data_IF_135534675975
#
_entry.id   IF_135534675975
#
_cell.length_a   1.000
_cell.length_b   1.000
_cell.length_c   1.000
_cell.angle_alpha   90.00
_cell.angle_beta   90.00
_cell.angle_gamma   90.00
#
_symmetry.space_group_name_H-M   'P 1'
#
loop_
_entity.id
_entity.type
_entity.pdbx_description
1 polymer ?
#
# COMPACT_ATOMS: atom_id res chain seq x y z
N UNK A 1 -31.72 -7.81 -35.17
CA UNK A 1 -31.05 -7.53 -33.71
C UNK A 1 -31.08 -8.67 -33.13
N UNK A 2 -30.00 -9.36 -32.64
CA UNK A 2 -29.61 -10.64 -32.10
C UNK A 2 -30.46 -10.79 -30.44
N UNK A 3 -30.83 -11.19 -29.60
CA UNK A 3 -31.74 -11.18 -28.54
C UNK A 3 -30.49 -11.84 -28.19
N UNK A 4 -29.52 -11.23 -26.94
CA UNK A 4 -28.59 -12.06 -26.33
C UNK A 4 -29.40 -13.09 -25.28
N UNK A 5 -29.89 -14.53 -25.19
CA UNK A 5 -30.19 -15.49 -24.81
C UNK A 5 -29.38 -15.72 -23.69
N UNK A 6 -29.85 -15.47 -22.54
CA UNK A 6 -28.78 -15.86 -20.93
C UNK A 6 -29.47 -17.34 -20.31
N UNK A 7 -28.62 -18.28 -21.39
CA UNK A 7 -28.79 -19.57 -20.16
C UNK A 7 -28.34 -20.55 -20.93
N UNK A 8 -27.48 -21.32 -21.55
CA UNK A 8 -26.97 -22.44 -21.38
C UNK A 8 -25.26 -22.74 -21.50
N UNK A 9 -24.88 -23.98 -20.78
CA UNK A 9 -23.33 -24.03 -20.58
C UNK A 9 -22.47 -22.86 -20.31
N UNK A 10 -23.23 -21.43 -20.69
CA UNK A 10 -22.62 -19.85 -20.73
C UNK A 10 -23.22 -18.83 -19.13
N UNK A 11 -22.71 -19.51 -18.43
CA UNK A 11 -22.32 -19.37 -16.63
C UNK A 11 -21.79 -17.79 -16.67
N UNK A 12 -21.46 -17.32 -17.62
CA UNK A 12 -20.21 -16.14 -17.72
C UNK A 12 -19.76 -15.38 -19.52
N UNK A 13 -21.12 -15.31 -20.41
CA UNK A 13 -20.83 -14.96 -21.54
C UNK A 13 -19.92 -13.90 -21.92
N UNK A 14 -18.78 -13.39 -22.42
CA UNK A 14 -18.26 -12.67 -22.94
C UNK A 14 -16.74 -12.09 -21.67
N UNK A 15 -17.09 -12.60 -19.93
CA UNK A 15 -16.74 -12.08 -19.11
C UNK A 15 -14.83 -12.36 -19.02
N UNK A 16 -14.48 -13.60 -19.53
CA UNK A 16 -12.93 -14.00 -20.30
C UNK A 16 -12.83 -13.79 -21.58
N UNK A 17 -13.22 -12.75 -22.41
CA UNK A 17 -13.37 -12.79 -23.89
C UNK A 17 -12.50 -11.92 -24.27
N UNK A 18 -12.77 -10.65 -23.77
CA UNK A 18 -11.51 -9.38 -23.76
C UNK A 18 -10.26 -9.58 -22.82
N UNK A 19 -9.45 -9.00 -23.21
CA UNK A 19 -7.91 -8.85 -22.70
C UNK A 19 -7.69 -8.15 -21.20
N UNK A 20 -8.76 -7.15 -21.36
CA UNK A 20 -8.73 -6.37 -19.61
C UNK A 20 -9.16 -6.97 -18.87
N UNK A 21 -10.20 -7.84 -19.19
CA UNK A 21 -10.96 -8.50 -18.13
C UNK A 21 -10.04 -9.71 -17.68
N UNK A 22 -9.39 -10.79 -18.49
CA UNK A 22 -8.19 -11.52 -18.88
C UNK A 22 -7.16 -10.99 -17.53
N UNK A 23 -6.89 -10.49 -17.73
CA UNK A 23 -5.81 -9.34 -17.07
C UNK A 23 -5.72 -8.95 -15.65
N UNK A 24 -7.48 -8.42 -15.42
CA UNK A 24 -7.92 -8.37 -14.38
C UNK A 24 -7.57 -9.77 -13.32
N UNK A 25 -8.47 -10.34 -13.82
CA UNK A 25 -8.45 -11.72 -12.92
C UNK A 25 -7.31 -12.28 -12.30
N UNK A 26 -6.17 -11.74 -13.58
CA UNK A 26 -4.86 -12.65 -13.33
C UNK A 26 -4.45 -11.90 -12.44
N UNK A 27 -4.09 -10.55 -12.00
CA UNK A 27 -3.78 -9.48 -11.44
C UNK A 27 -4.27 -10.00 -10.27
N UNK A 28 -5.75 -9.66 -10.35
CA UNK A 28 -6.18 -10.40 -8.62
C UNK A 28 -6.00 -11.49 -7.78
N UNK A 29 -5.98 -12.48 -8.78
CA UNK A 29 -5.50 -13.89 -8.11
C UNK A 29 -3.80 -13.85 -7.83
N UNK A 30 -3.32 -13.17 -8.71
CA UNK A 30 -1.81 -12.88 -8.55
C UNK A 30 -1.24 -12.09 -7.09
N UNK A 31 -2.32 -11.01 -6.90
CA UNK A 31 -1.95 -10.33 -5.74
C UNK A 31 -2.57 -11.28 -4.52
N UNK A 32 -3.55 -11.94 -4.47
CA UNK A 32 -4.64 -13.21 -3.51
C UNK A 32 -3.25 -13.71 -3.18
N UNK A 33 -2.53 -13.98 -3.69
CA UNK A 33 -1.29 -15.44 -4.19
C UNK A 33 -0.58 -14.53 -3.02
N UNK A 34 -0.09 -13.98 -3.30
CA UNK A 34 1.78 -12.84 -3.07
C UNK A 34 0.84 -12.31 -1.70
N UNK A 35 -0.58 -11.72 -1.42
CA UNK A 35 -0.63 -11.36 -0.04
C UNK A 35 -0.52 -12.40 1.45
N UNK A 36 -1.15 -13.48 0.76
CA UNK A 36 -1.19 -14.82 1.69
C UNK A 36 0.46 -15.10 1.87
N UNK A 37 1.51 -15.83 1.11
CA UNK A 37 2.57 -15.34 0.79
C UNK A 37 3.31 -14.37 1.75
N UNK A 38 3.29 -12.92 1.80
CA UNK A 38 3.65 -12.00 2.56
C UNK A 38 3.34 -11.83 3.82
N UNK A 39 1.94 -12.57 4.24
CA UNK A 39 1.31 -12.85 5.57
C UNK A 39 1.61 -13.95 6.11
N UNK A 40 1.93 -14.98 5.29
CA UNK A 40 2.83 -16.40 5.68
C UNK A 40 4.05 -16.07 6.33
N UNK A 41 4.93 -15.18 5.52
CA UNK A 41 6.08 -14.72 5.80
C UNK A 41 6.51 -13.92 7.03
N UNK A 42 5.57 -12.75 6.79
CA UNK A 42 5.37 -12.28 8.49
C UNK A 42 4.86 -13.44 9.75
N UNK A 43 3.97 -13.76 9.74
CA UNK A 43 3.66 -14.47 10.60
C UNK A 43 5.14 -15.78 11.27
N UNK A 44 5.65 -16.30 10.34
CA UNK A 44 6.74 -17.02 10.55
C UNK A 44 8.04 -16.21 11.18
N UNK A 45 7.82 -15.23 10.63
CA UNK A 45 8.96 -14.16 11.65
C UNK A 45 8.96 -13.75 12.54
N UNK A 46 7.45 -13.47 12.82
CA UNK A 46 7.42 -13.15 14.79
C UNK A 46 7.28 -14.01 15.35
N UNK A 47 7.20 -15.20 15.27
CA UNK A 47 7.58 -16.86 16.21
C UNK A 47 8.73 -16.63 16.61
N UNK A 48 9.97 -15.65 15.79
CA UNK A 48 11.09 -16.39 15.79
C UNK A 48 11.77 -14.69 16.41
N UNK A 49 11.18 -13.66 16.79
CA UNK A 49 11.56 -12.64 17.28
C UNK A 49 10.88 -12.38 18.91
N UNK A 50 12.20 -12.47 19.33
CA UNK A 50 11.35 -11.67 21.38
C UNK A 50 10.55 -10.30 21.14
N UNK A 51 9.91 -9.77 22.10
CA UNK A 51 8.89 -9.14 21.53
C UNK A 51 8.90 -8.01 21.81
N UNK A 52 10.09 -7.75 22.68
CA UNK A 52 10.77 -6.31 22.80
C UNK A 52 11.76 -5.94 21.68
N UNK A 53 12.09 -7.30 20.72
CA UNK A 53 12.78 -6.57 19.71
C UNK A 53 11.75 -5.94 18.53
N UNK A 54 10.44 -6.44 18.39
CA UNK A 54 9.31 -6.54 17.13
C UNK A 54 9.16 -4.62 17.06
N UNK A 55 9.69 -4.73 15.90
CA UNK A 55 9.84 -3.24 15.31
C UNK A 55 8.34 -3.19 14.60
N UNK A 56 7.68 -4.40 13.50
CA UNK A 56 6.23 -4.20 13.50
C UNK A 56 5.17 -5.07 14.53
N UNK A 57 4.29 -4.55 15.14
CA UNK A 57 3.54 -5.60 16.05
C UNK A 57 2.58 -5.82 15.14
N UNK A 58 2.31 -7.29 16.05
CA UNK A 58 1.54 -8.22 14.99
C UNK A 58 0.46 -8.18 14.79
N UNK A 59 -0.20 -7.46 15.47
CA UNK A 59 -1.85 -6.57 14.97
C UNK A 59 -1.81 -5.04 14.78
N UNK A 60 -0.62 -4.82 14.15
CA UNK A 60 -1.14 -3.89 12.96
C UNK A 60 -0.33 -3.59 11.27
N UNK A 61 0.52 -4.72 11.31
CA UNK A 61 1.04 -4.92 10.03
C UNK A 61 0.15 -6.55 9.33
N UNK A 62 -0.18 -7.43 10.52
CA UNK A 62 -1.20 -8.74 9.78
C UNK A 62 -2.63 -7.84 9.72
N UNK A 63 -3.16 -6.98 10.65
CA UNK A 63 -4.36 -6.60 9.82
C UNK A 63 -4.39 -5.60 8.73
N UNK A 64 -3.08 -5.25 8.14
CA UNK A 64 -2.62 -4.59 7.03
C UNK A 64 -3.10 -5.08 5.83
N UNK A 65 -2.66 -6.96 5.78
CA UNK A 65 -2.18 -7.54 5.06
C UNK A 65 -3.89 -8.21 5.53
N UNK A 66 -4.64 -8.34 5.74
CA UNK A 66 -6.12 -8.86 6.29
C UNK A 66 -7.16 -7.85 5.49
N UNK A 67 -6.99 -6.57 5.64
CA UNK A 67 -7.66 -5.62 4.80
C UNK A 67 -7.17 -5.84 3.76
N UNK A 68 -6.21 -5.55 3.04
CA UNK A 68 -5.88 -5.92 1.73
C UNK A 68 -6.48 -6.98 0.78
N UNK A 69 -6.24 -8.47 1.83
CA UNK A 69 -7.17 -9.39 1.40
C UNK A 69 -8.07 -9.27 1.24
N UNK A 70 -8.74 -8.63 1.89
CA UNK A 70 -10.70 -9.05 1.50
C UNK A 70 -11.38 -8.20 0.80
N UNK A 71 -10.41 -6.52 0.51
CA UNK A 71 -10.52 -5.62 -0.37
C UNK A 71 -10.59 -6.76 -1.68
N UNK A 72 -9.35 -7.38 -1.88
CA UNK A 72 -8.85 -7.87 -3.38
C UNK A 72 -10.26 -8.90 -3.24
N UNK A 73 -10.28 -10.07 -2.50
CA UNK A 73 -11.47 -10.80 -2.18
C UNK A 73 -12.99 -10.28 -2.82
N UNK A 74 -12.79 -9.15 -2.17
CA UNK A 74 -14.22 -8.61 -2.63
C UNK A 74 -14.38 -8.07 -4.11
N UNK A 75 -13.33 -7.35 -4.56
CA UNK A 75 -13.10 -6.97 -6.01
C UNK A 75 -13.38 -8.36 -6.78
N UNK A 76 -12.57 -9.17 -6.57
CA UNK A 76 -12.85 -11.09 -7.23
C UNK A 76 -14.76 -11.29 -7.45
N UNK A 77 -15.06 -11.12 -6.20
CA UNK A 77 -16.26 -12.03 -5.87
C UNK A 77 -17.26 -10.95 -6.83
N UNK A 78 -17.08 -9.58 -6.57
CA UNK A 78 -17.90 -8.78 -7.68
C UNK A 78 -17.88 -9.08 -9.13
N UNK A 79 -16.34 -8.90 -9.48
CA UNK A 79 -15.96 -9.47 -10.92
C UNK A 79 -16.99 -10.28 -11.50
N UNK A 80 -16.81 -11.85 -10.55
CA UNK A 80 -17.91 -12.65 -10.64
C UNK A 80 -18.81 -12.54 -10.68
N UNK A 81 -19.72 -12.20 -9.83
CA UNK A 81 -20.68 -11.87 -10.32
C UNK A 81 -21.63 -10.85 -11.14
N UNK A 82 -20.70 -10.14 -11.29
CA UNK A 82 -21.17 -9.22 -12.55
C UNK A 82 -21.09 -9.91 -13.78
N UNK A 83 -20.22 -10.69 -13.60
CA UNK A 83 -20.13 -11.70 -14.84
C UNK A 83 -21.27 -13.11 -15.07
N UNK A 84 -21.65 -13.29 -14.03
CA UNK A 84 -21.88 -14.92 -14.11
C UNK A 84 -23.45 -14.55 -13.42
N UNK A 85 -23.87 -13.81 -12.86
CA UNK A 85 -25.47 -13.80 -11.88
C UNK A 85 -26.41 -12.93 -12.74
N UNK A 86 -26.95 -13.51 -13.43
CA UNK A 86 -28.39 -12.57 -13.77
C UNK A 86 -29.09 -11.68 -12.64
N UNK A 87 -29.31 -12.18 -11.73
CA UNK A 87 -29.94 -11.53 -10.63
C UNK A 87 -29.23 -10.59 -9.75
N UNK A 88 -27.49 -10.12 -10.15
CA UNK A 88 -26.94 -8.87 -9.84
C UNK A 88 -27.30 -7.83 -10.52
N UNK A 89 -27.90 -7.00 -9.39
CA UNK A 89 -28.67 -5.49 -10.19
C UNK A 89 -27.16 -5.06 -9.63
N UNK A 90 -27.61 -3.30 -10.49
CA UNK A 90 -26.61 -2.29 -10.62
C UNK A 90 -26.10 -1.42 -8.86
N UNK A 91 -27.59 -1.92 -8.06
CA UNK A 91 -27.94 -1.56 -6.67
C UNK A 91 -26.45 -2.67 -6.10
N UNK A 92 -26.69 -4.03 -6.20
CA UNK A 92 -25.55 -5.10 -5.08
C UNK A 92 -24.15 -4.45 -5.79
N UNK A 93 -23.98 -4.20 -7.10
CA UNK A 93 -22.40 -3.56 -7.49
C UNK A 93 -21.99 -2.83 -7.00
N UNK A 94 -22.82 -1.94 -6.68
CA UNK A 94 -22.60 -0.53 -5.78
C UNK A 94 -22.46 -0.57 -4.59
N UNK A 95 -22.97 -1.50 -3.72
CA UNK A 95 -23.15 -1.84 -2.33
C UNK A 95 -21.54 -2.68 -1.88
N UNK A 96 -21.28 -3.70 -2.93
CA UNK A 96 -20.20 -4.25 -2.94
C UNK A 96 -19.19 -3.19 -2.85
N UNK A 97 -18.72 -2.51 -4.11
CA UNK A 97 -17.87 -1.39 -4.34
C UNK A 97 -17.24 -0.34 -2.96
N UNK A 98 -18.69 -0.02 -2.13
CA UNK A 98 -18.42 0.68 -1.14
C UNK A 98 -17.75 0.14 0.08
N UNK A 99 -17.76 -1.26 0.20
CA UNK A 99 -17.20 -2.45 1.15
C UNK A 99 -15.82 -2.84 0.60
N UNK A 100 -15.37 -2.14 -0.57
CA UNK A 100 -14.37 -2.45 -1.06
C UNK A 100 -13.42 -1.53 -1.05
N UNK A 101 -14.18 -0.51 -0.69
CA UNK A 101 -13.48 0.86 -1.18
C UNK A 101 -12.78 1.45 0.36
N UNK A 102 -13.96 0.80 1.46
CA UNK A 102 -14.26 1.02 2.66
C UNK A 102 -12.36 -0.05 2.91
N UNK A 103 -12.61 -1.13 2.85
CA UNK A 103 -11.57 -1.56 3.37
C UNK A 103 -9.77 -1.51 2.71
N UNK A 104 -9.87 -0.97 1.59
CA UNK A 104 -9.08 -0.39 0.62
C UNK A 104 -8.35 0.87 1.65
N UNK A 105 -8.82 1.61 1.75
CA UNK A 105 -8.72 2.65 2.68
C UNK A 105 -8.25 2.56 4.22
N UNK A 106 -8.64 1.31 5.04
CA UNK A 106 -8.37 0.97 6.17
C UNK A 106 -7.00 0.55 5.72
N UNK A 107 -6.77 -0.99 4.45
CA UNK A 107 -5.75 -1.58 4.27
C UNK A 107 -4.12 -0.15 4.36
N UNK A 108 -4.67 1.05 3.65
CA UNK A 108 -3.92 1.97 3.32
C UNK A 108 -3.40 2.62 4.16
N UNK A 109 -4.32 3.08 5.26
CA UNK A 109 -3.52 4.05 6.21
C UNK A 109 -3.25 3.16 7.35
N UNK A 110 -3.39 1.80 7.40
CA UNK A 110 -2.50 0.68 8.26
C UNK A 110 -1.06 0.23 7.84
N UNK A 111 -1.01 0.50 6.12
CA UNK A 111 0.50 0.65 5.45
C UNK A 111 0.96 1.88 6.07
N UNK A 112 0.14 3.15 5.98
CA UNK A 112 0.61 3.91 6.39
C UNK A 112 1.27 3.95 7.65
N UNK A 113 0.58 3.40 8.45
CA UNK A 113 1.12 3.22 9.74
C UNK A 113 2.86 2.75 9.95
N UNK A 114 2.97 1.75 9.47
CA UNK A 114 4.24 0.77 9.02
C UNK A 114 4.95 1.50 8.72
N UNK A 115 5.02 2.23 7.43
CA UNK A 115 5.96 2.69 6.73
C UNK A 115 6.39 4.45 7.18
N UNK A 116 5.57 5.23 7.84
CA UNK A 116 5.20 6.12 9.34
C UNK A 116 6.08 6.06 10.39
N UNK A 117 5.40 5.27 11.10
CA UNK A 117 5.96 5.06 12.49
C UNK A 117 6.75 3.76 12.78
N UNK A 118 6.15 2.56 12.57
CA UNK A 118 6.86 1.37 12.58
C UNK A 118 8.27 1.21 12.19
N UNK A 119 8.55 1.23 10.94
CA UNK A 119 10.11 1.31 10.27
C UNK A 119 10.80 2.37 11.02
N UNK A 120 10.58 3.72 10.57
CA UNK A 120 11.19 4.69 11.44
C UNK A 120 11.85 4.20 12.37
N UNK A 121 10.62 4.05 13.62
CA UNK A 121 10.82 4.18 14.57
C UNK A 121 11.67 2.70 14.53
N UNK A 122 11.93 1.83 14.11
CA UNK A 122 12.66 0.34 14.17
C UNK A 122 14.11 1.06 13.95
N UNK A 123 14.29 1.82 13.04
CA UNK A 123 15.65 1.96 11.96
C UNK A 123 16.51 3.08 13.40
N UNK A 124 15.32 4.30 14.19
CA UNK A 124 15.64 4.98 14.85
C UNK A 124 16.49 4.35 16.47
N UNK A 125 15.64 3.30 16.56
CA UNK A 125 16.22 2.35 17.96
C UNK A 125 17.84 1.73 17.39
N UNK A 126 17.95 1.54 16.53
CA UNK A 126 19.17 1.47 15.66
C UNK A 126 19.95 2.28 15.64
N UNK A 127 19.81 3.57 15.97
CA UNK A 127 20.67 4.34 16.12
C UNK A 127 21.23 4.31 17.93
N UNK A 128 20.07 4.31 18.67
CA UNK A 128 20.12 4.60 20.48
C UNK A 128 19.07 3.34 21.03
N UNK A 129 19.66 2.47 21.15
CA UNK A 129 18.55 1.39 21.87
C UNK A 129 18.16 1.91 23.27
N UNK A 130 18.45 3.03 23.90
CA UNK A 130 18.56 3.35 25.08
C UNK A 130 17.28 4.37 24.92
N UNK A 131 16.96 4.72 23.41
CA UNK A 131 16.03 6.19 23.51
C UNK A 131 14.60 5.45 23.09
N UNK A 132 14.39 5.06 24.21
CA UNK A 132 12.56 3.96 23.90
C UNK A 132 11.98 5.49 23.25
N UNK A 133 11.90 6.51 24.06
CA UNK A 133 10.42 6.99 23.77
C UNK A 133 10.46 8.68 23.07
N UNK A 134 11.72 8.94 22.31
CA UNK A 134 11.20 10.68 21.52
C UNK A 134 11.77 10.75 20.73
N UNK A 135 11.68 10.49 19.38
CA UNK A 135 11.94 10.84 18.20
C UNK A 135 10.82 12.31 17.98
N UNK A 136 11.06 13.09 17.56
CA UNK A 136 10.22 14.46 17.48
C UNK A 136 9.22 14.21 16.10
N UNK A 137 10.01 13.05 15.47
CA UNK A 137 9.30 12.18 14.27
C UNK A 137 8.23 12.47 14.50
N UNK A 138 8.03 11.02 15.79
CA UNK A 138 6.57 9.97 16.23
C UNK A 138 5.40 11.49 16.06
N UNK A 139 5.47 12.36 17.04
CA UNK A 139 4.02 12.83 17.24
C UNK A 139 3.51 13.88 15.78
N UNK A 140 4.41 14.09 15.35
CA UNK A 140 4.59 14.90 13.62
C UNK A 140 4.27 13.61 13.09
N UNK A 141 4.44 12.27 12.70
CA UNK A 141 3.97 11.45 12.20
C UNK A 141 2.30 10.58 12.66
N UNK A 142 2.13 11.05 14.11
CA UNK A 142 0.42 10.62 14.28
C UNK A 142 -0.20 11.54 14.38
N UNK A 143 0.52 13.19 13.60
CA UNK A 143 -0.75 14.43 13.78
C UNK A 143 -1.14 14.21 12.21
N UNK A 144 0.14 14.30 11.64
CA UNK A 144 -0.12 14.04 9.86
C UNK A 144 -0.86 12.49 9.61
N UNK A 145 -0.65 11.51 10.35
CA UNK A 145 -2.08 10.08 9.52
C UNK A 145 -3.00 10.50 10.44
N UNK A 146 -3.94 11.28 11.18
CA UNK A 146 -4.37 12.28 12.15
C UNK A 146 -5.67 12.74 10.81
N UNK A 147 -4.45 13.74 10.95
CA UNK A 147 -5.31 14.77 9.51
C UNK A 147 -5.68 13.74 8.50
N UNK A 148 -4.71 12.92 8.04
CA UNK A 148 -5.10 12.23 6.71
C UNK A 148 -6.21 11.04 6.80
N UNK A 149 -6.51 10.36 8.03
CA UNK A 149 -7.65 9.48 8.09
C UNK A 149 -8.97 10.14 8.22
N UNK A 150 -8.98 11.95 8.91
CA UNK A 150 -9.80 12.51 9.27
C UNK A 150 -10.60 12.75 7.65
N UNK A 151 -9.20 13.08 6.24
CA UNK A 151 -10.04 13.55 5.16
C UNK A 151 -10.32 12.20 4.42
N UNK A 152 -9.56 10.80 4.62
CA UNK A 152 -10.04 9.57 4.64
C UNK A 152 -11.92 9.31 4.61
N UNK A 153 -11.77 9.47 6.09
CA UNK A 153 -13.59 9.56 6.88
C UNK A 153 -14.04 10.60 5.72
N UNK A 154 -13.93 12.04 5.46
CA UNK A 154 -14.17 12.86 4.65
C UNK A 154 -15.52 12.33 3.09
N UNK A 155 -13.87 11.70 2.63
CA UNK A 155 -13.90 11.30 1.43
C UNK A 155 -14.94 9.76 1.07
N UNK A 156 -14.78 8.86 2.29
CA UNK A 156 -15.68 8.06 2.35
C UNK A 156 -17.36 8.48 2.35
N UNK A 157 -17.39 9.30 3.54
CA UNK A 157 -18.78 9.84 3.84
C UNK A 157 -19.66 10.79 2.24
N UNK A 158 -18.45 10.90 1.83
CA UNK A 158 -19.00 11.77 0.44
C UNK A 158 -19.25 10.41 -0.52
N UNK A 159 -17.75 9.74 -0.54
CA UNK A 159 -18.29 8.51 -1.87
C UNK A 159 -19.47 7.67 -1.58
N UNK A 160 -19.99 7.12 -0.21
CA UNK A 160 -21.04 6.19 0.04
C UNK A 160 -22.41 7.32 0.03
N UNK A 161 -22.26 8.12 0.23
CA UNK A 161 -23.59 9.28 -0.09
C UNK A 161 -23.45 9.39 -1.50
N UNK A 162 -22.48 9.74 -2.48
CA UNK A 162 -23.10 9.51 -4.22
C UNK A 162 -23.65 8.37 -4.41
N UNK A 163 -23.01 7.05 -4.47
CA UNK A 163 -23.42 5.97 -4.32
C UNK A 163 -24.67 5.47 -3.74
N UNK A 164 -25.20 6.21 -2.18
CA UNK A 164 -26.37 5.50 -1.57
C UNK A 164 -27.38 6.49 -2.57
N UNK A 165 -27.42 8.02 -3.23
CA UNK A 165 -27.95 8.26 -3.94
C UNK A 165 -28.21 7.60 -5.34
N UNK A 166 -27.49 7.29 -6.25
CA UNK A 166 -27.55 6.01 -7.06
C UNK A 166 -28.04 4.71 -7.51
N UNK A 167 -28.39 4.20 -5.86
CA UNK A 167 -28.82 2.78 -5.45
C UNK A 167 -30.82 3.41 -5.10
N UNK A 168 -30.98 4.66 -4.43
CA UNK A 168 -32.42 5.28 -4.33
C UNK A 168 -32.95 5.40 -5.22
N UNK A 169 -32.67 6.15 -6.51
CA UNK A 169 -33.14 6.64 -7.42
C UNK A 169 -32.99 5.69 -8.32
N UNK A 170 -32.45 4.30 -8.34
CA UNK A 170 -32.53 2.95 -9.11
C UNK A 170 -33.29 2.11 -8.78
N UNK A 171 -34.04 2.41 -7.07
CA UNK A 171 -34.49 1.53 -6.50
C UNK A 171 -35.96 1.99 -6.87
N UNK A 172 -36.10 3.39 -6.78
CA UNK A 172 -37.50 4.19 -7.04
C UNK A 172 -37.91 4.29 -8.21
N UNK A 173 -37.74 4.45 -9.54
CA UNK A 173 -37.71 4.10 -10.40
C UNK A 173 -38.44 2.83 -11.83
N UNK A 174 -38.89 2.35 -12.28
CA UNK A 174 -38.83 1.35 -12.73
C UNK A 174 -38.39 1.19 -13.89
N UNK A 175 -38.15 2.79 -14.59
CA UNK A 175 -37.38 2.89 -15.90
C UNK A 175 -36.43 4.25 -15.52
N UNK A 176 -35.11 3.96 -15.34
CA UNK A 176 -34.56 4.97 -15.68
C UNK A 176 -33.21 4.51 -16.13
N UNK A 177 -33.31 4.87 -17.54
CA UNK A 177 -31.76 4.72 -18.38
C UNK A 177 -30.66 5.59 -17.95
N UNK A 178 -29.54 5.42 -17.92
CA UNK A 178 -28.16 5.92 -17.67
C UNK A 178 -27.97 7.33 -17.97
N UNK A 179 -28.72 8.66 -17.38
CA UNK A 179 -27.68 9.87 -17.23
C UNK A 179 -28.65 10.76 -16.22
N UNK A 180 -27.78 10.86 -15.07
CA UNK A 180 -27.51 12.03 -14.75
C UNK A 180 -26.15 12.19 -13.37
N UNK A 181 -25.11 12.41 -14.25
CA UNK A 181 -23.89 12.12 -13.34
C UNK A 181 -23.35 13.34 -12.76
N UNK A 182 -24.04 14.25 -12.66
CA UNK A 182 -23.84 15.54 -11.72
C UNK A 182 -23.57 15.61 -10.64
N UNK A 183 -23.35 14.80 -9.82
CA UNK A 183 -22.99 14.35 -8.52
C UNK A 183 -21.87 13.86 -8.32
N UNK A 184 -21.20 13.17 -9.87
CA UNK A 184 -19.88 12.55 -9.58
C UNK A 184 -18.41 13.50 -9.53
N UNK A 185 -18.63 14.47 -10.56
CA UNK A 185 -17.32 15.66 -10.19
C UNK A 185 -16.74 16.17 -8.91
N UNK A 186 -17.52 16.26 -8.21
CA UNK A 186 -17.46 16.75 -7.05
C UNK A 186 -16.43 15.38 -5.73
N UNK A 187 -16.71 14.88 -5.96
CA UNK A 187 -15.77 13.89 -5.41
C UNK A 187 -14.86 13.40 -5.74
N UNK A 188 -14.04 13.59 -7.02
CA UNK A 188 -12.97 13.34 -7.86
C UNK A 188 -11.83 14.00 -7.40
N UNK A 189 -12.32 15.10 -7.20
CA UNK A 189 -11.00 15.92 -6.24
C UNK A 189 -10.87 15.61 -5.25
N UNK A 190 -11.75 15.28 -4.37
CA UNK A 190 -11.02 14.75 -3.06
C UNK A 190 -10.12 13.66 -2.78
N UNK A 191 -10.96 12.54 -3.59
CA UNK A 191 -10.25 11.14 -4.48
C UNK A 191 -8.58 11.76 -4.44
N UNK A 192 -8.85 12.64 -5.27
CA UNK A 192 -7.20 13.44 -5.98
C UNK A 192 -6.26 13.83 -4.72
N UNK A 193 -7.05 15.13 -4.38
CA UNK A 193 -6.40 15.17 -2.91
C UNK A 193 -5.85 14.73 -2.00
N UNK A 194 -6.35 13.50 -1.76
CA UNK A 194 -5.84 12.09 -1.18
C UNK A 194 -4.87 11.50 -1.49
N UNK A 195 -5.01 10.90 -2.51
CA UNK A 195 -3.68 10.50 -3.79
C UNK A 195 -2.44 11.08 -3.16
N UNK A 196 -2.80 12.55 -3.45
CA UNK A 196 -1.88 13.19 -3.46
C UNK A 196 -1.47 13.68 -2.17
N UNK A 197 -2.04 13.87 -1.20
CA UNK A 197 -1.53 13.60 0.16
C UNK A 197 -0.86 11.96 0.60
N UNK A 198 -1.44 11.08 0.44
CA UNK A 198 -0.82 9.73 0.56
C UNK A 198 0.88 9.47 0.06
N UNK A 199 0.68 10.40 -1.30
CA UNK A 199 2.24 10.64 -2.02
C UNK A 199 2.97 11.51 -1.00
N UNK A 200 2.76 12.54 -0.71
CA UNK A 200 3.30 13.45 0.55
C UNK A 200 3.77 13.03 1.20
N UNK A 201 3.20 11.67 2.14
CA UNK A 201 3.06 11.43 3.21
C UNK A 201 4.41 9.96 2.82
N UNK A 202 4.12 9.57 2.02
CA UNK A 202 5.43 8.27 1.48
C UNK A 202 6.75 8.69 1.12
N UNK A 203 6.88 9.94 0.49
CA UNK A 203 7.63 11.17 0.69
C UNK A 203 8.73 11.21 1.88
N UNK A 204 7.68 11.97 2.36
CA UNK A 204 7.59 11.86 4.27
C UNK A 204 8.42 10.78 4.86
N UNK A 205 7.93 9.69 4.68
CA UNK A 205 7.88 8.06 5.45
C UNK A 205 9.45 7.86 4.79
N UNK A 206 9.97 8.67 3.07
CA UNK A 206 11.14 7.29 2.53
C UNK A 206 12.06 8.45 3.13
N UNK A 207 11.91 9.98 3.14
CA UNK A 207 13.31 10.36 3.54
C UNK A 207 13.48 10.65 5.34
N UNK A 208 12.63 10.72 6.05
CA UNK A 208 13.07 9.64 7.19
C UNK A 208 13.89 8.08 7.22
N UNK A 209 13.17 7.22 6.70
CA UNK A 209 13.94 6.06 7.02
C UNK A 209 15.33 6.27 6.13
N UNK A 210 15.59 7.34 5.29
CA UNK A 210 16.88 7.27 4.66
C UNK A 210 17.73 8.29 5.34
N UNK A 211 16.92 9.30 6.27
CA UNK A 211 17.88 9.51 7.28
C UNK A 211 18.28 9.05 8.51
N UNK A 212 17.26 8.30 8.56
CA UNK A 212 17.52 6.94 10.14
C UNK A 212 18.28 6.21 9.41
N UNK A 213 18.37 5.42 8.45
CA UNK A 213 19.37 4.86 8.00
C UNK A 213 20.53 4.94 8.02
N UNK A 214 21.50 5.98 7.50
CA UNK A 214 22.26 6.63 7.15
C UNK A 214 22.74 6.92 8.77
N UNK A 215 21.67 7.74 10.01
CA UNK A 215 22.41 7.61 11.40
C UNK A 215 22.70 6.44 12.03
N UNK A 216 21.94 5.44 11.91
CA UNK A 216 22.41 3.97 12.31
C UNK A 216 23.13 3.35 11.81
N UNK A 217 23.97 3.47 10.29
CA UNK A 217 24.83 2.74 9.50
C UNK A 217 26.26 4.18 9.90
N UNK A 218 26.17 5.53 10.75
CA UNK A 218 26.93 6.10 11.17
C UNK A 218 27.21 5.77 12.34
N UNK A 219 26.37 4.99 13.08
CA UNK A 219 26.63 4.41 14.47
C UNK A 219 27.06 3.13 14.60
N UNK A 220 26.78 1.72 13.42
CA UNK A 220 26.99 0.71 13.41
C UNK A 220 26.99 -0.19 12.51
N UNK A 221 27.72 -1.01 12.22
CA UNK A 221 28.03 -1.73 11.43
C UNK A 221 26.42 -2.49 10.62
N UNK A 222 25.67 -1.46 10.30
CA UNK A 222 24.19 -1.96 9.73
C UNK A 222 24.64 -3.32 8.27
N UNK A 223 23.96 -4.69 8.30
CA UNK A 223 24.33 -5.63 7.10
C UNK A 223 23.90 -5.10 5.92
N UNK A 224 24.36 -5.49 4.92
CA UNK A 224 24.14 -4.55 3.40
C UNK A 224 22.92 -5.21 3.36
N UNK A 225 22.49 -6.49 3.62
CA UNK A 225 20.71 -6.70 3.12
C UNK A 225 19.91 -5.78 3.35
N UNK A 226 19.87 -5.40 4.76
CA UNK A 226 19.13 -4.20 5.05
C UNK A 226 19.16 -3.10 4.47
N UNK A 227 20.43 -2.40 4.26
CA UNK A 227 20.34 -1.40 3.29
C UNK A 227 19.61 -1.31 2.01
N UNK A 228 20.10 -2.66 1.15
CA UNK A 228 19.14 -3.55 0.03
C UNK A 228 17.93 -3.16 0.73
N UNK A 229 17.10 -3.68 1.51
CA UNK A 229 15.67 -4.08 1.74
C UNK A 229 15.39 -2.69 1.90
N UNK A 230 15.70 -1.81 2.39
CA UNK A 230 15.06 -0.17 2.91
C UNK A 230 15.78 0.61 1.63
N UNK A 231 16.09 0.63 1.07
CA UNK A 231 16.22 1.02 -0.63
C UNK A 231 15.12 0.35 -1.94
N UNK A 232 14.79 -1.00 -1.52
CA UNK A 232 13.85 -1.24 -2.22
C UNK A 232 12.44 -0.72 -1.50
N UNK A 233 12.08 -1.02 -0.39
CA UNK A 233 11.62 -0.36 0.03
C UNK A 233 11.00 1.48 0.15
N UNK A 234 11.94 2.37 -0.07
CA UNK A 234 11.74 3.60 -0.42
C UNK A 234 11.68 3.39 -2.25
N UNK A 235 12.50 2.77 -2.42
CA UNK A 235 11.50 2.59 -4.24
C UNK A 235 10.59 2.67 -4.59
N UNK A 236 10.09 1.30 -4.00
CA UNK A 236 8.57 0.36 -4.36
C UNK A 236 7.43 1.54 -3.57
N UNK A 237 7.59 1.86 -2.73
CA UNK A 237 6.63 3.21 -1.88
C UNK A 237 6.67 4.14 -2.80
N UNK A 238 7.90 5.50 -3.26
CA UNK A 238 7.73 5.98 -4.14
C UNK A 238 6.75 5.67 -5.35
N UNK A 239 7.44 4.42 -6.00
CA UNK A 239 6.54 4.50 -7.42
C UNK A 239 5.38 3.64 -7.02
N UNK A 240 4.57 2.85 -6.24
CA UNK A 240 3.35 2.64 -5.59
C UNK A 240 2.41 4.28 -5.54
N UNK A 241 3.25 5.54 -4.71
CA UNK A 241 2.49 7.01 -4.67
C UNK A 241 2.70 7.54 -5.76
N UNK A 242 3.22 6.95 -6.65
CA UNK A 242 3.74 8.19 -8.00
C UNK A 242 2.59 7.62 -9.12
N UNK A 243 2.70 5.90 -9.54
CA UNK A 243 1.49 5.47 -10.26
C UNK A 243 0.72 5.22 -9.71
N UNK A 244 0.08 5.27 -8.33
CA UNK A 244 -1.33 5.66 -7.98
C UNK A 244 -1.70 7.48 -8.46
N UNK A 245 -0.97 8.06 -8.20
CA UNK A 245 -1.32 9.76 -8.43
C UNK A 245 -1.37 9.84 -9.99
N UNK A 246 -0.45 10.07 -10.25
CA UNK A 246 -0.03 9.83 -11.98
C UNK A 246 -1.36 9.29 -12.70
N UNK A 247 -1.76 8.36 -12.11
CA UNK A 247 -3.05 7.59 -13.00
C UNK A 247 -4.47 7.87 -12.45
N UNK A 248 -4.43 8.71 -11.30
CA UNK A 248 -5.84 9.41 -10.59
C UNK A 248 -5.88 10.60 -11.67
N UNK A 249 -4.83 11.31 -11.85
CA UNK A 249 -4.88 13.02 -12.44
C UNK A 249 -4.83 12.43 -14.14
N UNK A 250 -4.20 11.84 -14.53
CA UNK A 250 -4.46 11.11 -15.48
C UNK A 250 -5.58 11.11 -16.47
N UNK A 251 -6.65 9.95 -15.94
CA UNK A 251 -7.92 9.81 -15.77
C UNK A 251 -8.98 10.69 -16.17
N UNK A 252 -8.54 11.78 -14.95
CA UNK A 252 -9.38 13.13 -15.46
C UNK A 252 -9.37 13.82 -16.66
N UNK A 253 -8.64 13.80 -17.24
CA UNK A 253 -8.11 14.69 -18.72
C UNK A 253 -8.51 14.04 -20.17
N UNK A 254 -9.54 13.12 -19.77
CA UNK A 254 -10.48 12.79 -21.01
C UNK A 254 -10.12 11.57 -22.00
N UNK A 255 -10.15 10.52 -21.67
CA UNK A 255 -10.17 9.18 -22.40
C UNK A 255 -11.43 9.00 -22.67
N UNK A 256 -12.53 9.75 -23.36
CA UNK A 256 -13.74 9.95 -23.60
C UNK A 256 -13.89 9.17 -24.98
N UNK A 257 -13.19 7.95 -25.06
CA UNK A 257 -13.16 7.27 -26.14
C UNK A 257 -14.11 6.04 -25.74
N UNK A 258 -15.58 6.50 -26.47
CA UNK A 258 -16.77 4.92 -26.07
C UNK A 258 -16.62 3.63 -27.09
N UNK A 259 -15.13 3.78 -27.69
CA UNK A 259 -15.12 2.47 -27.50
C UNK A 259 -13.39 1.73 -27.57
N UNK A 260 -13.35 0.84 -27.02
CA UNK A 260 -12.26 0.17 -26.24
C UNK A 260 -11.18 -0.14 -27.32
N UNK A 261 -10.71 1.18 -27.44
CA UNK A 261 -8.61 0.99 -28.06
C UNK A 261 -8.26 0.19 -27.57
N UNK A 262 -7.00 0.02 -28.19
CA UNK A 262 -5.62 -0.16 -27.75
C UNK A 262 -5.05 0.51 -26.77
N UNK A 263 -5.09 1.39 -26.64
CA UNK A 263 -4.57 2.71 -25.91
C UNK A 263 -5.29 2.55 -24.75
N UNK A 264 -6.69 3.02 -25.09
CA UNK A 264 -7.46 2.45 -23.38
C UNK A 264 -7.28 1.37 -23.03
N UNK A 265 -6.99 0.19 -23.51
CA UNK A 265 -6.73 -0.96 -22.59
C UNK A 265 -5.55 -1.00 -22.17
N UNK A 266 -4.77 -0.72 -23.04
CA UNK A 266 -2.95 -0.40 -22.18
C UNK A 266 -3.09 0.57 -21.55
N UNK A 267 -3.73 1.54 -21.24
CA UNK A 267 -3.88 2.52 -20.11
C UNK A 267 -4.44 1.70 -19.02
N UNK A 268 -5.75 0.98 -19.14
CA UNK A 268 -6.06 0.48 -17.74
C UNK A 268 -5.34 -0.98 -17.57
N UNK A 269 -5.05 -1.51 -18.40
CA UNK A 269 -4.25 -2.30 -17.81
C UNK A 269 -2.64 -1.90 -16.81
N UNK A 270 -2.24 -1.12 -17.45
CA UNK A 270 -0.86 -0.09 -16.54
C UNK A 270 -1.56 0.17 -15.26
N UNK A 271 -2.59 0.65 -15.43
CA UNK A 271 -3.35 0.99 -14.03
C UNK A 271 -3.59 0.46 -12.71
N UNK A 272 -3.90 -0.82 -13.79
CA UNK A 272 -4.23 -2.23 -12.80
C UNK A 272 -3.00 -2.89 -12.25
N UNK A 273 -1.97 -3.08 -13.29
CA UNK A 273 -0.94 -3.77 -13.17
C UNK A 273 0.32 -3.03 -11.97
N UNK A 274 0.73 -2.05 -12.63
CA UNK A 274 1.70 -1.60 -11.55
C UNK A 274 1.56 -0.80 -10.14
N UNK A 275 0.51 -0.50 -9.57
CA UNK A 275 0.12 0.08 -8.31
C UNK A 275 0.08 -1.79 -8.09
N UNK A 276 -0.44 -2.62 -8.58
CA UNK A 276 -0.54 -3.49 -7.70
C UNK A 276 0.66 -4.60 -7.39
N UNK A 277 1.68 -4.03 -8.28
CA UNK A 277 2.86 -5.10 -8.31
C UNK A 277 4.17 -4.28 -7.19
N UNK A 278 3.93 -2.40 -7.27
CA UNK A 278 4.64 -1.96 -6.23
C UNK A 278 3.89 -1.60 -4.95
N UNK A 279 2.83 -1.94 -4.70
CA UNK A 279 1.97 -1.93 -3.50
C UNK A 279 2.65 -3.57 -2.83
N UNK A 280 2.92 -4.97 -3.70
CA UNK A 280 2.61 -6.39 -3.09
C UNK A 280 4.49 -6.18 -2.96
N UNK A 281 5.31 -5.14 -3.71
CA UNK A 281 6.86 -5.11 -3.27
C UNK A 281 7.01 -4.27 -1.65
N UNK A 282 6.13 -3.14 -1.70
CA UNK A 282 6.03 -2.43 -0.85
C UNK A 282 5.62 -3.02 0.63
N UNK A 283 4.79 -3.65 0.47
CA UNK A 283 4.56 -4.41 1.61
C UNK A 283 5.55 -6.05 2.04
N UNK A 284 6.12 -6.99 1.13
CA UNK A 284 7.35 -7.16 1.70
C UNK A 284 8.43 -6.98 1.81
N UNK A 285 8.61 -5.29 1.28
CA UNK A 285 10.15 -4.76 2.04
C UNK A 285 9.85 -4.50 3.09
N UNK A 286 8.76 -4.16 3.27
CA UNK A 286 8.08 -3.77 4.79
C UNK A 286 8.33 -4.64 5.73
N UNK A 287 8.14 -6.17 5.60
CA UNK A 287 8.39 -7.18 5.98
C UNK A 287 9.78 -7.19 6.48
N UNK A 288 10.80 -7.49 5.05
CA UNK A 288 11.89 -7.98 4.92
C UNK A 288 13.23 -6.66 6.02
N UNK A 289 12.49 -5.32 6.01
CA UNK A 289 13.02 -4.43 6.74
C UNK A 289 12.91 -4.70 7.92
N UNK A 290 11.40 -4.67 8.23
CA UNK A 290 10.85 -5.26 9.98
C UNK A 290 12.00 -6.62 10.56
N UNK A 291 11.67 -7.33 9.81
CA UNK A 291 12.63 -8.61 10.31
C UNK A 291 14.37 -8.33 10.27
N UNK A 292 14.78 -7.87 9.40
CA UNK A 292 16.02 -7.51 9.24
C UNK A 292 16.65 -6.20 10.76
N UNK A 293 15.87 -5.91 10.82
CA UNK A 293 15.89 -4.36 11.95
C UNK A 293 15.64 -5.06 13.46
N UNK A 294 14.98 -6.18 13.50
CA UNK A 294 14.30 -6.77 14.72
C UNK A 294 15.59 -7.93 14.88
N UNK A 295 16.03 -8.55 14.28
CA UNK A 295 16.75 -9.12 14.17
C UNK A 295 18.46 -8.83 14.94
N UNK A 296 18.79 -7.63 14.36
CA UNK A 296 19.89 -6.77 14.83
C UNK A 296 20.29 -6.10 15.74
N UNK A 297 18.60 -5.98 16.08
CA UNK A 297 17.64 -5.69 17.76
C UNK A 297 18.11 -6.84 18.83
N UNK A 298 18.06 -8.08 18.41
CA UNK A 298 17.83 -8.74 19.16
C UNK A 298 19.39 -9.52 19.37
N UNK A 299 20.21 -9.29 18.45
CA UNK A 299 21.64 -9.90 18.41
C UNK A 299 22.80 -8.80 18.14
N UNK A 300 22.52 -7.81 19.09
CA UNK A 300 23.68 -6.26 18.90
C UNK A 300 25.16 -7.13 19.22
N UNK A 301 25.62 -7.67 19.68
CA UNK A 301 26.58 -8.26 20.09
C UNK A 301 27.37 -8.79 18.36
N UNK A 302 26.21 -9.43 18.01
CA UNK A 302 27.06 -10.41 16.29
C UNK A 302 27.26 -8.37 15.09
N UNK A 303 27.09 -7.30 15.89
CA UNK A 303 26.62 -5.92 14.52
C UNK A 303 27.54 -4.87 15.88
N UNK A 304 28.63 -4.99 16.44
CA UNK A 304 29.27 -4.40 17.17
C UNK A 304 29.14 -3.78 18.06
N UNK A 305 27.95 -4.10 18.94
CA UNK A 305 27.61 -3.07 19.66
C UNK A 305 28.21 -3.30 20.78
N UNK A 306 28.39 -1.83 21.96
CA UNK A 306 29.46 -2.35 22.70
C UNK A 306 30.79 -2.37 22.78
N UNK A 307 31.31 -2.27 21.53
CA UNK A 307 32.98 -1.98 20.93
C UNK A 307 32.83 -0.19 21.10
N UNK A 308 33.42 -0.21 22.87
CA UNK A 308 34.38 1.50 22.47
C UNK A 308 35.02 0.67 21.11
N UNK A 309 35.34 2.28 20.72
CA UNK A 309 36.42 2.14 19.71
C UNK A 309 37.68 2.05 20.55
N UNK A 310 38.57 0.19 20.20
CA UNK A 310 39.34 0.18 20.51
C UNK A 310 40.67 1.90 20.76
N UNK A 311 41.40 1.77 21.63
CA UNK A 311 42.30 2.91 21.46
C UNK A 311 42.86 2.67 20.24
N UNK A 312 43.32 1.64 19.71
CA UNK A 312 44.40 1.31 18.60
C UNK A 312 43.15 1.73 17.08
N UNK A 313 41.67 1.59 17.44
CA UNK A 313 41.43 2.40 15.87
C UNK A 313 40.91 3.77 16.47
N UNK A 314 40.92 4.80 17.43
CA UNK A 314 41.10 5.76 17.90
C UNK A 314 42.67 6.66 17.07
N UNK A 315 43.66 5.97 17.50
CA UNK A 315 45.02 6.20 17.09
C UNK A 315 45.47 5.42 15.41
N UNK A 316 45.06 4.86 14.62
CA UNK A 316 44.66 4.25 13.51
C UNK A 316 43.96 5.75 13.30
N UNK A 317 43.01 6.07 13.30
CA UNK A 317 42.10 7.29 12.66
C UNK A 317 42.99 8.91 13.24
N UNK A 318 43.39 8.78 14.08
CA UNK A 318 44.35 9.94 14.48
C UNK A 318 45.91 9.79 13.79
N UNK A 319 46.31 8.78 13.80
CA UNK A 319 47.74 8.60 12.54
C UNK A 319 47.38 8.82 11.23
N UNK A 320 46.36 9.00 10.53
CA UNK A 320 45.82 8.93 9.39
C UNK A 320 45.60 10.49 8.89
N UNK A 321 44.80 11.39 10.15
CA UNK A 321 44.53 12.58 10.68
C UNK A 321 46.09 13.01 10.34
N UNK A 322 47.30 12.66 10.77
CA UNK A 322 48.55 13.52 11.61
C UNK A 322 49.50 13.20 9.97
N UNK A 323 48.68 12.17 9.13
CA UNK A 323 49.68 11.96 8.15
C UNK A 323 50.90 11.23 8.07
N UNK A 324 50.55 10.36 9.46
CA UNK A 324 51.89 9.56 9.25
C UNK A 324 52.34 8.51 8.77
N UNK A 325 51.21 7.35 8.25
CA UNK A 325 51.33 6.46 7.34
C UNK A 325 51.71 6.89 5.72
N UNK A 326 53.12 6.66 6.04
CA UNK A 326 53.47 6.08 4.16
C UNK A 326 53.20 4.75 3.41
#
# INVERSE_FOLDING_TARGET
MARYSYGSSTACPGLFEDPYSKATVAVECIEIVALIIIGCLWLGAQKRVPYRFEVLKWHNFGLAVAFWLLYVFINFIRFFLVGCNVVFTIANFWRMSIVSHIFYWIAMCLTLVAVLLAIPNGLDRLRNPAATSSSGWKPVAHFLLGLFVIFTIVYLGLFIWAYQSVIDAYDSYEYFTRSEPSAFPEYIYVYMALQTAWAVLAIAAIAKMLLSLRAASAAWSVPPALRGWVYALAFSLFAYAFTRTFFVYWGTVGNNSIRWTDAFLAQEICALVLPTFFVLVTLLATVQVAQSVSGVLAHPDLYGFGRMPDDADVERNQRVFDGIVR
#
